data_IF_000040558876
#
_entry.id   IF_000040558876
#
_cell.length_a   1.000
_cell.length_b   1.000
_cell.length_c   1.000
_cell.angle_alpha   90.00
_cell.angle_beta   90.00
_cell.angle_gamma   90.00
#
_symmetry.space_group_name_H-M   'P 1'
#
loop_
_entity.id
_entity.type
_entity.pdbx_description
1 polymer ?
#
# COMPACT_ATOMS: atom_id res chain seq x y z
N UNK A 1 3.44 28.05 -14.90
CA UNK A 1 4.43 27.13 -14.73
C UNK A 1 3.83 25.84 -14.34
N UNK A 2 2.62 25.60 -14.33
CA UNK A 2 1.60 24.82 -14.60
C UNK A 2 1.72 23.40 -15.10
N UNK A 3 2.16 23.34 -16.64
CA UNK A 3 2.87 22.04 -18.08
C UNK A 3 4.18 21.29 -17.21
N UNK A 4 4.98 21.87 -17.55
CA UNK A 4 6.42 21.07 -17.39
C UNK A 4 6.61 20.91 -16.05
N UNK A 5 7.15 22.68 -15.37
CA UNK A 5 7.85 22.48 -14.03
C UNK A 5 6.71 22.07 -13.10
N UNK A 6 5.34 22.18 -13.19
CA UNK A 6 4.44 21.20 -12.47
C UNK A 6 4.34 19.95 -12.37
N UNK A 7 4.57 19.07 -13.33
CA UNK A 7 5.31 17.52 -13.88
C UNK A 7 6.44 17.56 -13.13
N UNK A 8 7.45 18.13 -12.63
CA UNK A 8 8.85 18.49 -12.61
C UNK A 8 8.33 17.47 -10.95
N UNK A 9 7.92 19.37 -10.38
CA UNK A 9 7.49 19.25 -8.75
C UNK A 9 6.36 18.20 -8.60
N UNK A 10 5.41 17.70 -9.43
CA UNK A 10 5.20 16.44 -8.83
C UNK A 10 6.10 14.97 -8.60
N UNK A 11 7.10 14.78 -9.55
CA UNK A 11 8.00 13.66 -9.62
C UNK A 11 8.74 13.79 -8.82
N UNK A 12 9.37 14.81 -8.23
CA UNK A 12 10.51 15.44 -7.26
C UNK A 12 9.29 14.71 -5.94
N UNK A 13 8.35 15.47 -5.72
CA UNK A 13 7.63 15.29 -4.14
C UNK A 13 6.76 14.07 -3.92
N UNK A 14 6.49 13.27 -5.34
CA UNK A 14 6.33 11.30 -5.64
C UNK A 14 7.70 10.61 -5.00
N UNK A 15 9.03 10.97 -5.16
CA UNK A 15 10.18 10.35 -5.57
C UNK A 15 10.81 10.67 -3.67
N UNK A 16 10.61 11.87 -3.08
CA UNK A 16 10.58 11.94 -1.91
C UNK A 16 10.07 11.38 -0.84
N UNK A 17 8.47 11.53 -1.17
CA UNK A 17 7.79 10.76 -0.32
C UNK A 17 7.83 9.47 -0.27
N UNK A 18 7.89 8.94 -1.34
CA UNK A 18 7.68 7.01 -1.83
C UNK A 18 8.97 6.56 -0.98
N UNK A 19 10.16 7.53 -1.30
CA UNK A 19 11.62 6.99 -0.75
C UNK A 19 11.73 6.94 0.55
N UNK A 20 11.17 7.59 0.98
CA UNK A 20 11.09 7.87 3.09
C UNK A 20 10.48 6.86 3.51
N UNK A 21 8.70 6.86 2.63
CA UNK A 21 7.71 5.93 2.88
C UNK A 21 8.35 4.27 3.09
N UNK A 22 8.98 3.79 1.87
CA UNK A 22 10.05 2.43 2.15
C UNK A 22 11.38 2.48 3.33
N UNK A 23 11.70 3.61 3.72
CA UNK A 23 12.91 3.88 4.54
C UNK A 23 12.25 3.27 6.16
N UNK A 24 11.01 3.96 6.28
CA UNK A 24 10.16 3.84 7.45
C UNK A 24 9.50 2.31 7.31
N UNK A 25 9.60 1.15 6.46
CA UNK A 25 9.45 0.45 6.80
C UNK A 25 7.73 0.06 5.84
N UNK A 26 7.00 0.60 5.36
CA UNK A 26 5.70 1.24 5.22
C UNK A 26 5.31 0.24 4.08
N UNK A 27 6.51 -0.27 3.62
CA UNK A 27 6.42 -0.74 2.24
C UNK A 27 6.78 -2.71 2.85
N UNK A 28 6.61 -3.60 2.33
CA UNK A 28 7.28 -4.95 1.97
C UNK A 28 7.44 -5.18 0.64
N UNK A 29 9.44 -5.46 0.45
CA UNK A 29 9.61 -5.59 -1.51
C UNK A 29 9.03 -4.26 -1.68
N UNK A 30 8.22 -4.29 -3.24
CA UNK A 30 7.17 -3.72 -3.46
C UNK A 30 6.00 -3.78 -3.29
N UNK A 31 5.53 -3.92 -2.37
CA UNK A 31 4.21 -3.68 -1.78
C UNK A 31 4.14 -2.96 -0.72
N UNK A 32 2.49 -2.12 -0.58
CA UNK A 32 2.62 -1.20 0.37
C UNK A 32 1.60 -1.88 1.32
N UNK A 33 2.40 -2.44 2.74
CA UNK A 33 1.57 -2.95 3.65
C UNK A 33 0.81 -2.01 4.31
N UNK A 34 1.21 -1.14 4.77
CA UNK A 34 0.56 0.29 6.21
C UNK A 34 -0.50 0.87 4.71
N UNK A 35 -1.51 0.03 3.82
CA UNK A 35 -2.58 0.30 3.83
C UNK A 35 -4.09 0.90 4.22
N UNK A 36 -4.53 1.91 4.38
CA UNK A 36 -5.47 2.00 5.41
C UNK A 36 -7.00 1.96 4.08
N UNK A 37 -7.44 0.31 4.49
CA UNK A 37 -8.65 -0.33 3.38
C UNK A 37 -10.12 0.59 3.68
N UNK A 38 -10.37 1.97 3.83
CA UNK A 38 -11.38 2.69 4.21
C UNK A 38 -12.44 2.14 2.97
N UNK A 39 -12.15 1.78 1.59
CA UNK A 39 -13.17 1.39 0.66
C UNK A 39 -13.17 -0.28 0.36
N UNK A 40 -14.24 -1.03 -0.38
CA UNK A 40 -14.42 -2.25 -0.88
C UNK A 40 -12.92 -2.39 -1.89
N UNK A 41 -12.53 -1.65 -2.63
CA UNK A 41 -11.31 -1.96 -3.41
C UNK A 41 -10.23 -2.21 -2.87
N UNK A 42 -10.00 -1.13 -1.76
CA UNK A 42 -8.74 -0.95 -0.90
C UNK A 42 -8.49 -2.64 -0.16
N UNK A 43 -9.94 -3.03 0.72
CA UNK A 43 -9.99 -4.23 1.61
C UNK A 43 -9.72 -5.91 0.25
N UNK A 44 -10.14 -5.39 -0.80
CA UNK A 44 -9.79 -6.13 -1.96
C UNK A 44 -8.09 -5.92 -2.16
N UNK A 45 -7.18 -4.90 -1.94
CA UNK A 45 -6.00 -4.69 -2.31
C UNK A 45 -5.34 -5.20 -1.38
N UNK A 46 -5.76 -5.48 0.65
CA UNK A 46 -5.25 -5.96 1.45
C UNK A 46 -4.97 -7.31 1.60
N UNK A 47 -6.41 -7.68 1.25
CA UNK A 47 -6.58 -9.31 0.97
C UNK A 47 -5.22 -10.10 0.60
N UNK A 48 -5.25 -9.41 -1.17
CA UNK A 48 -4.49 -9.78 -2.30
C UNK A 48 -2.91 -9.33 -1.38
N UNK A 49 -2.63 -8.75 -1.25
CA UNK A 49 -1.66 -8.39 -0.28
C UNK A 49 -1.09 -9.40 0.69
N UNK A 50 -1.63 -9.98 1.39
CA UNK A 50 -1.84 -10.32 2.98
C UNK A 50 -1.84 -12.08 1.89
N UNK A 51 -2.61 -12.60 1.01
CA UNK A 51 -2.25 -13.44 0.61
C UNK A 51 -1.18 -13.82 -0.19
N UNK A 52 -0.26 -12.81 -0.94
CA UNK A 52 0.83 -12.67 -1.63
C UNK A 52 2.37 -13.58 -0.38
N UNK A 53 1.94 -12.57 0.71
CA UNK A 53 2.88 -12.59 1.57
C UNK A 53 2.78 -13.37 2.37
N UNK A 54 1.83 -14.00 2.55
CA UNK A 54 1.35 -15.43 3.66
C UNK A 54 1.59 -16.88 2.84
N UNK A 55 1.25 -16.60 1.54
CA UNK A 55 0.70 -17.42 0.29
C UNK A 55 -0.43 -18.22 1.24
N UNK A 56 -1.12 -17.87 1.52
CA UNK A 56 -3.02 -18.27 2.28
C UNK A 56 -3.92 -17.79 1.36
N UNK A 57 -5.32 -18.47 1.72
CA UNK A 57 -6.47 -18.33 0.74
C UNK A 57 -7.43 -16.73 0.66
N UNK A 58 -7.80 -16.26 -0.32
CA UNK A 58 -8.21 -15.39 0.32
C UNK A 58 -9.45 -15.06 1.10
N UNK A 59 -10.29 -16.76 1.63
CA UNK A 59 -10.89 -16.91 3.08
C UNK A 59 -10.31 -16.20 3.89
N UNK A 60 -8.74 -16.87 4.86
CA UNK A 60 -7.79 -16.83 5.54
C UNK A 60 -7.14 -15.73 5.55
N UNK A 61 -7.01 -14.91 4.37
CA UNK A 61 -6.32 -13.11 4.33
C UNK A 61 -7.54 -13.04 5.07
N UNK A 62 -9.31 -12.93 4.86
CA UNK A 62 -9.85 -12.22 5.05
C UNK A 62 -10.12 -11.80 6.77
N UNK A 63 -9.65 -13.24 6.81
CA UNK A 63 -10.45 -13.91 8.27
C UNK A 63 -8.64 -13.13 9.49
N UNK A 64 -7.83 -13.18 8.87
CA UNK A 64 -6.26 -12.89 9.13
C UNK A 64 -6.78 -11.18 9.74
N UNK A 65 -7.11 -10.40 8.33
CA UNK A 65 -7.01 -8.87 8.39
C UNK A 65 -8.51 -8.76 8.96
N UNK A 66 -9.81 -9.29 9.51
CA UNK A 66 -10.62 -9.21 10.08
C UNK A 66 -9.71 -9.02 11.67
N UNK A 67 -9.19 -10.16 12.53
CA UNK A 67 -9.06 -9.84 13.75
C UNK A 67 -7.99 -8.92 13.51
N UNK A 68 -6.65 -8.33 12.65
CA UNK A 68 -6.59 -7.26 13.52
C UNK A 68 -7.02 -5.88 13.29
N UNK A 69 -8.18 -6.09 13.18
CA UNK A 69 -8.98 -5.01 12.84
C UNK A 69 -8.75 -3.86 11.47
N UNK A 70 -8.27 -4.50 10.61
CA UNK A 70 -7.51 -4.00 9.04
C UNK A 70 -6.28 -3.51 9.23
N UNK A 71 -5.70 -3.43 10.27
CA UNK A 71 -4.27 -3.09 10.31
C UNK A 71 -3.57 -4.24 10.07
#
# INVERSE_FOLDING_TARGET
>A
TRMKAGTVTKMVLNMITTASMVQLGKTYGNLMVDVQPKSAKLRDRAKRIVMHIADVSEDEAAHLLEQSDWD
#
